data_IF_413624343694
#
_entry.id   IF_413624343694
#
_cell.length_a   1.000
_cell.length_b   1.000
_cell.length_c   1.000
_cell.angle_alpha   90.00
_cell.angle_beta   90.00
_cell.angle_gamma   90.00
#
_symmetry.space_group_name_H-M   'P 1'
#
loop_
_entity.id
_entity.type
_entity.pdbx_description
1 polymer ?
#
# COMPACT_ATOMS: atom_id res chain seq x y z
N UNK A 1 -35.75 29.34 31.64
CA UNK A 1 -35.18 27.82 31.76
C UNK A 1 -33.49 28.58 31.08
N UNK A 2 -32.44 28.43 31.78
CA UNK A 2 -31.43 29.62 31.73
C UNK A 2 -30.49 29.21 30.28
N UNK A 3 -30.44 29.64 29.25
CA UNK A 3 -29.70 28.86 28.11
C UNK A 3 -28.02 28.04 28.52
N UNK A 4 -27.12 29.08 29.55
CA UNK A 4 -25.97 28.19 29.78
C UNK A 4 -25.88 27.31 30.07
N UNK A 5 -26.80 26.46 30.73
CA UNK A 5 -26.38 25.16 31.40
C UNK A 5 -26.88 24.11 30.15
N UNK A 6 -27.36 24.53 28.75
CA UNK A 6 -27.69 23.75 28.08
C UNK A 6 -26.94 23.34 26.78
N UNK A 7 -25.83 24.59 26.41
CA UNK A 7 -24.65 24.35 25.98
C UNK A 7 -23.63 22.89 26.23
N UNK A 8 -23.30 22.81 27.37
CA UNK A 8 -21.91 21.81 27.66
C UNK A 8 -22.98 20.51 27.21
N UNK A 9 -24.49 20.18 27.30
CA UNK A 9 -25.30 19.22 26.81
C UNK A 9 -25.35 18.97 25.49
N UNK A 10 -25.53 19.88 25.16
CA UNK A 10 -25.44 19.74 23.31
C UNK A 10 -24.04 19.56 22.45
N UNK A 11 -23.04 19.93 23.18
CA UNK A 11 -21.66 19.78 23.02
C UNK A 11 -21.17 17.89 23.04
N UNK A 12 -21.84 17.80 24.50
CA UNK A 12 -21.87 16.25 24.67
C UNK A 12 -22.69 15.31 23.80
N UNK A 13 -23.79 15.47 23.61
CA UNK A 13 -24.32 14.81 22.38
C UNK A 13 -24.07 15.09 21.27
N UNK A 14 -23.66 16.04 20.46
CA UNK A 14 -23.10 16.05 19.38
C UNK A 14 -22.01 15.49 18.90
N UNK A 15 -20.55 14.70 20.20
CA UNK A 15 -19.48 14.11 20.14
C UNK A 15 -20.13 12.98 19.77
N UNK A 16 -20.91 12.22 21.01
CA UNK A 16 -21.59 11.18 20.97
C UNK A 16 -22.02 10.57 19.21
N UNK A 17 -23.05 11.52 18.51
CA UNK A 17 -23.43 11.34 17.39
C UNK A 17 -22.35 11.28 16.21
N UNK A 18 -21.07 12.08 16.49
CA UNK A 18 -20.15 11.58 15.26
C UNK A 18 -19.22 10.66 15.63
N UNK A 19 -18.94 9.91 17.17
CA UNK A 19 -18.53 8.86 17.38
C UNK A 19 -19.33 7.29 17.00
N UNK A 20 -20.70 7.53 17.00
CA UNK A 20 -21.49 6.76 16.56
C UNK A 20 -21.75 6.63 15.39
N UNK A 21 -21.61 7.55 14.04
CA UNK A 21 -22.09 7.25 12.71
C UNK A 21 -19.85 7.03 12.05
N UNK A 22 -18.83 6.88 12.94
CA UNK A 22 -17.45 6.60 12.39
C UNK A 22 -17.71 4.87 12.65
N UNK A 23 -18.54 4.13 13.38
CA UNK A 23 -18.83 2.39 13.48
C UNK A 23 -19.91 2.00 12.25
N UNK A 24 -19.65 2.85 11.30
CA UNK A 24 -20.25 1.60 10.64
C UNK A 24 -19.84 0.70 9.65
N UNK A 25 -19.44 -0.35 9.93
CA UNK A 25 -18.83 -1.47 9.60
C UNK A 25 -19.71 -1.85 8.64
N UNK A 26 -19.93 -1.09 7.27
CA UNK A 26 -20.79 -2.13 6.37
C UNK A 26 -19.47 -2.57 5.65
N UNK A 27 -19.76 -3.94 6.32
CA UNK A 27 -19.49 -5.20 5.59
C UNK A 27 -19.06 -4.66 3.95
N UNK A 28 -17.14 -4.45 3.73
CA UNK A 28 -17.18 -4.31 2.43
C UNK A 28 -17.74 -5.67 1.22
N UNK A 29 -18.89 -5.11 0.33
CA UNK A 29 -19.11 -6.18 -1.02
C UNK A 29 -17.58 -7.18 -0.70
N UNK A 30 -18.58 -8.44 -0.38
CA UNK A 30 -17.72 -9.10 -0.58
C UNK A 30 -16.77 -9.27 -1.84
N UNK A 31 -15.65 -8.80 -2.09
CA UNK A 31 -14.53 -8.94 -3.11
C UNK A 31 -14.92 -10.40 -4.10
N UNK A 32 -15.34 -9.70 -4.85
CA UNK A 32 -15.96 -10.39 -6.75
C UNK A 32 -14.47 -11.25 -6.30
N UNK A 33 -14.39 -12.49 -6.50
CA UNK A 33 -13.26 -13.51 -6.55
C UNK A 33 -12.65 -12.91 -7.94
N UNK A 34 -11.51 -11.85 -7.62
CA UNK A 34 -10.94 -11.75 -9.16
C UNK A 34 -10.94 -12.93 -9.95
N UNK A 35 -11.41 -12.31 -11.23
CA UNK A 35 -11.00 -13.77 -12.72
C UNK A 35 -9.45 -13.38 -12.95
N UNK A 36 -9.04 -14.56 -12.47
CA UNK A 36 -7.92 -14.90 -12.19
C UNK A 36 -7.51 -14.57 -14.32
N UNK A 37 -6.61 -13.67 -14.59
CA UNK A 37 -5.73 -13.18 -15.94
C UNK A 37 -5.80 -14.47 -16.55
N UNK A 38 -6.14 -14.11 -17.83
CA UNK A 38 -6.70 -14.83 -18.74
C UNK A 38 -5.60 -15.26 -19.72
N UNK A 39 -4.05 -14.83 -18.82
CA UNK A 39 -3.46 -14.84 -19.59
C UNK A 39 -2.04 -15.65 -19.01
N UNK A 40 -1.79 -17.06 -19.34
CA UNK A 40 -0.87 -17.30 -19.05
C UNK A 40 0.92 -17.35 -18.92
N UNK A 41 1.15 -16.73 -18.17
CA UNK A 41 2.68 -16.54 -17.36
C UNK A 41 3.55 -17.51 -17.61
N UNK A 42 3.62 -18.67 -18.58
CA UNK A 42 4.49 -19.47 -18.56
C UNK A 42 4.68 -19.17 -20.42
N UNK A 43 4.03 -18.28 -20.70
CA UNK A 43 4.49 -18.27 -21.86
C UNK A 43 4.73 -17.39 -22.61
N UNK A 44 5.44 -16.40 -21.42
CA UNK A 44 6.13 -15.14 -21.56
C UNK A 44 7.90 -15.75 -21.31
N UNK A 45 8.99 -15.09 -22.33
CA UNK A 45 9.90 -16.26 -22.94
C UNK A 45 10.98 -15.42 -22.12
N UNK A 46 10.77 -14.57 -21.64
CA UNK A 46 11.96 -13.31 -20.47
C UNK A 46 11.29 -13.25 -19.18
N UNK A 47 12.65 -13.73 -18.94
CA UNK A 47 12.35 -13.79 -17.45
C UNK A 47 11.53 -12.42 -16.68
N UNK A 48 10.42 -12.80 -15.83
CA UNK A 48 9.19 -12.05 -15.55
C UNK A 48 10.13 -11.22 -14.40
N UNK A 49 10.32 -9.99 -14.25
CA UNK A 49 10.49 -9.23 -13.18
C UNK A 49 8.91 -8.66 -12.67
N UNK A 50 8.90 -9.77 -11.00
CA UNK A 50 7.72 -9.88 -10.58
C UNK A 50 8.56 -8.91 -9.62
N UNK A 51 7.24 -8.19 -8.88
CA UNK A 51 7.43 -8.17 -7.52
C UNK A 51 6.33 -9.24 -6.12
N UNK A 52 7.25 -9.38 -5.46
CA UNK A 52 7.03 -10.28 -4.24
C UNK A 52 6.94 -9.63 -2.93
N UNK A 53 6.39 -9.67 -2.10
CA UNK A 53 6.15 -9.33 -0.97
C UNK A 53 7.75 -9.56 -0.03
N UNK A 54 8.21 -10.83 -0.30
CA UNK A 54 9.92 -10.54 0.18
C UNK A 54 10.90 -9.91 -0.34
N UNK A 55 10.32 -9.12 -1.32
CA UNK A 55 11.30 -8.11 -2.25
C UNK A 55 10.68 -6.64 -1.46
N UNK A 56 10.30 -6.50 -0.19
CA UNK A 56 10.25 -5.61 0.45
C UNK A 56 10.95 -5.68 1.75
N UNK A 57 11.50 -4.17 2.15
CA UNK A 57 12.38 -3.97 3.55
C UNK A 57 11.32 -3.13 4.16
N UNK A 58 11.17 -4.02 5.12
CA UNK A 58 9.64 -3.36 6.16
C UNK A 58 11.34 -2.39 7.38
N UNK A 59 12.02 -2.63 7.34
CA UNK A 59 12.36 -1.77 7.87
C UNK A 59 12.36 -0.30 7.63
N UNK A 60 12.49 0.14 6.52
CA UNK A 60 12.06 1.22 5.31
C UNK A 60 10.67 1.63 5.48
N UNK A 61 10.50 2.78 6.02
CA UNK A 61 8.93 3.32 5.99
C UNK A 61 8.77 4.00 4.37
N UNK A 62 7.72 3.59 4.14
CA UNK A 62 7.54 3.45 2.58
C UNK A 62 6.86 4.84 2.60
N UNK A 63 6.40 5.38 3.38
CA UNK A 63 6.16 7.16 3.46
C UNK A 63 7.07 7.48 3.63
N UNK A 64 8.31 7.64 3.52
CA UNK A 64 9.19 8.33 3.79
C UNK A 64 10.13 8.26 3.00
N UNK A 65 10.45 7.37 2.18
CA UNK A 65 11.67 6.32 1.28
C UNK A 65 11.07 4.88 0.10
N UNK A 66 9.88 5.23 -0.49
CA UNK A 66 8.99 4.78 -1.21
C UNK A 66 10.00 3.35 -1.91
N UNK A 67 11.51 4.30 -2.46
CA UNK A 67 12.49 3.23 -3.76
C UNK A 67 13.03 2.53 -2.15
N UNK A 68 13.53 2.92 -1.30
CA UNK A 68 14.59 2.08 -0.33
C UNK A 68 13.39 1.00 -0.02
N UNK A 69 11.82 1.20 0.57
CA UNK A 69 11.40 0.07 0.65
C UNK A 69 11.07 -1.16 -0.18
N UNK A 70 10.77 -0.73 -1.15
CA UNK A 70 10.50 -1.80 -2.90
C UNK A 70 11.38 -2.09 -3.28
N UNK A 71 13.00 -1.22 -3.15
CA UNK A 71 14.02 -1.85 -4.21
C UNK A 71 15.26 -2.05 -3.06
N UNK A 72 15.73 -2.23 -1.94
CA UNK A 72 16.81 -2.11 -1.30
C UNK A 72 17.49 -3.45 -1.00
N UNK A 73 16.32 -4.13 -1.05
CA UNK A 73 17.08 -5.40 -1.16
C UNK A 73 17.51 -6.00 -2.75
N UNK A 74 17.02 -5.52 -3.70
CA UNK A 74 17.68 -5.74 -5.40
C UNK A 74 18.56 -5.06 -5.04
N UNK A 75 18.72 -3.91 -5.12
CA UNK A 75 19.77 -3.15 -4.90
C UNK A 75 21.06 -3.21 -4.03
N UNK A 76 21.26 -3.59 -3.11
CA UNK A 76 22.35 -4.79 -2.50
C UNK A 76 22.68 -5.77 -3.00
N UNK A 77 22.30 -6.68 -3.76
CA UNK A 77 22.23 -7.77 -4.75
C UNK A 77 22.72 -7.36 -5.99
N UNK A 78 22.39 -6.07 -6.82
CA UNK A 78 22.99 -6.52 -7.63
C UNK A 78 23.50 -5.01 -8.05
N UNK A 79 24.68 -5.00 -7.69
CA UNK A 79 25.91 -4.12 -7.94
C UNK A 79 25.64 -4.05 -9.70
N UNK A 80 26.41 -2.62 -10.19
CA UNK A 80 26.23 -2.25 -11.41
C UNK A 80 27.52 -2.63 -12.04
N UNK A 81 27.49 -3.78 -12.79
CA UNK A 81 28.25 -4.73 -13.57
C UNK A 81 29.59 -3.55 -14.54
N UNK A 82 30.77 -3.66 -14.06
CA UNK A 82 32.10 -3.14 -14.50
C UNK A 82 32.10 -2.78 -15.77
N UNK A 83 30.79 -3.26 -16.79
CA UNK A 83 31.14 -3.44 -18.16
C UNK A 83 29.47 -2.51 -18.51
N UNK A 84 28.83 -1.88 -17.60
CA UNK A 84 27.96 -1.05 -17.91
C UNK A 84 27.89 0.45 -16.84
N UNK A 85 27.13 1.11 -17.68
CA UNK A 85 26.93 2.52 -16.49
C UNK A 85 25.77 2.56 -15.80
N UNK A 86 24.80 1.98 -16.21
CA UNK A 86 23.47 1.74 -15.12
C UNK A 86 23.09 0.23 -15.27
N UNK A 87 22.27 0.08 -14.45
CA UNK A 87 21.49 -1.26 -14.33
C UNK A 87 20.23 -1.38 -12.84
N UNK A 88 19.07 -2.38 -14.22
CA UNK A 88 17.74 -1.34 -13.51
C UNK A 88 17.52 -2.99 -14.30
N UNK A 89 15.81 -2.30 -14.26
CA UNK A 89 14.78 -2.84 -14.96
C UNK A 89 14.60 -2.05 -17.05
N UNK A 90 15.53 -1.24 -16.97
CA UNK A 90 15.19 -0.45 -18.09
C UNK A 90 16.16 -1.42 -19.15
N UNK A 91 17.50 -1.81 -18.73
CA UNK A 91 18.10 -2.53 -19.47
C UNK A 91 18.16 -4.34 -19.85
N UNK A 92 16.45 -4.69 -19.08
CA UNK A 92 16.03 -5.87 -19.09
C UNK A 92 14.92 -5.56 -20.69
N UNK A 93 14.22 -4.54 -20.49
CA UNK A 93 13.36 -4.29 -21.90
C UNK A 93 13.68 -4.33 -23.07
#
# INVERSE_FOLDING_TARGET
>A
MNVRNLVPLGLTIAIAASLAACGKNDAAPAASADAKPAFDLSQIKTPLISLNSADLDPSISACTDLNGFVNSKWLKANPVPGDQTTWGSFEIL
#
